data_IF_628650770767
#
_entry.id   IF_628650770767
#
_cell.length_a   1.000
_cell.length_b   1.000
_cell.length_c   1.000
_cell.angle_alpha   90.00
_cell.angle_beta   90.00
_cell.angle_gamma   90.00
#
_symmetry.space_group_name_H-M   'P 1'
#
loop_
_entity.id
_entity.type
_entity.pdbx_description
1 polymer ?
#
# COMPACT_ATOMS: atom_id res chain seq x y z
N UNK A 1 12.05 28.06 16.56
CA UNK A 1 11.34 27.92 15.09
C UNK A 1 10.21 27.24 15.32
N UNK A 2 9.00 26.89 14.35
CA UNK A 2 7.87 26.30 14.67
C UNK A 2 7.95 24.88 14.22
N UNK A 3 7.60 23.78 14.74
CA UNK A 3 7.39 22.40 14.54
C UNK A 3 6.38 22.33 13.07
N UNK A 4 5.37 23.48 12.43
CA UNK A 4 5.03 23.56 11.12
C UNK A 4 6.19 23.62 9.99
N UNK A 5 7.18 24.47 10.31
CA UNK A 5 8.57 25.17 9.62
C UNK A 5 9.59 24.01 9.49
N UNK A 6 9.52 23.02 10.60
CA UNK A 6 10.29 21.85 10.61
C UNK A 6 10.13 20.53 9.82
N UNK A 7 8.32 20.60 9.75
CA UNK A 7 7.54 19.37 8.77
C UNK A 7 7.61 19.94 7.65
N UNK A 8 7.90 20.92 7.36
CA UNK A 8 7.50 21.44 5.50
C UNK A 8 9.01 21.69 5.24
N UNK A 9 10.08 21.33 5.74
CA UNK A 9 11.81 21.72 5.73
C UNK A 9 11.75 19.63 5.33
N UNK A 10 11.38 18.89 6.14
CA UNK A 10 11.37 17.73 6.31
C UNK A 10 10.75 16.92 4.86
N UNK A 11 10.12 17.49 4.59
CA UNK A 11 8.74 17.25 3.23
C UNK A 11 9.42 17.80 1.83
N UNK A 12 10.14 18.91 2.20
CA UNK A 12 10.54 19.49 0.98
C UNK A 12 11.92 18.45 1.10
N UNK A 13 13.07 18.10 2.00
CA UNK A 13 13.71 17.30 2.04
C UNK A 13 13.94 16.22 1.21
N UNK A 14 12.46 15.22 1.75
CA UNK A 14 12.32 13.96 1.06
C UNK A 14 11.82 14.03 -0.50
N UNK A 15 10.99 15.40 -0.90
CA UNK A 15 10.99 15.55 -2.46
C UNK A 15 12.52 15.98 -2.74
N UNK A 16 13.25 16.73 -2.26
CA UNK A 16 14.31 16.75 -3.28
C UNK A 16 15.10 15.85 -2.90
N UNK A 17 15.35 14.49 -1.87
CA UNK A 17 16.13 13.38 -2.28
C UNK A 17 15.32 12.57 -3.21
N UNK A 18 13.86 12.25 -3.19
CA UNK A 18 13.26 12.13 -4.49
C UNK A 18 13.98 12.48 -6.26
N UNK A 19 13.78 14.15 -6.11
CA UNK A 19 14.49 14.75 -7.07
C UNK A 19 15.85 14.67 -7.55
N UNK A 20 16.81 14.31 -6.29
CA UNK A 20 18.14 14.45 -6.56
C UNK A 20 19.04 12.93 -6.56
N UNK A 21 18.03 11.73 -6.34
CA UNK A 21 18.19 10.87 -6.71
C UNK A 21 18.34 10.64 -8.03
N UNK A 22 17.40 11.57 -8.99
CA UNK A 22 17.82 11.50 -10.40
C UNK A 22 19.23 12.23 -10.96
N UNK A 23 19.84 13.00 -10.15
CA UNK A 23 20.58 13.66 -10.47
C UNK A 23 22.23 12.91 -9.71
N UNK A 24 22.18 12.14 -8.85
CA UNK A 24 23.60 11.99 -7.84
C UNK A 24 24.05 10.74 -8.36
N UNK A 25 23.02 9.89 -9.34
CA UNK A 25 23.67 8.64 -9.29
C UNK A 25 23.51 8.26 -10.79
N UNK A 26 24.41 8.17 -11.61
CA UNK A 26 24.85 7.77 -12.90
C UNK A 26 23.85 5.95 -13.14
N UNK A 27 22.81 6.29 -13.67
CA UNK A 27 21.78 5.32 -13.80
C UNK A 27 22.46 4.94 -14.97
N UNK A 28 22.81 3.81 -15.52
CA UNK A 28 22.80 2.97 -16.72
C UNK A 28 21.94 2.98 -17.39
N UNK A 29 22.17 3.28 -18.74
CA UNK A 29 21.17 4.06 -19.71
C UNK A 29 20.31 3.25 -19.94
N UNK A 30 20.36 1.75 -19.50
CA UNK A 30 19.44 0.40 -20.07
C UNK A 30 18.12 -0.10 -19.57
N UNK A 31 17.63 0.96 -18.52
CA UNK A 31 16.63 0.60 -17.43
C UNK A 31 15.39 1.15 -17.48
N UNK A 32 15.02 2.19 -18.87
CA UNK A 32 14.09 2.62 -19.18
C UNK A 32 12.71 1.89 -19.78
N UNK A 33 12.11 1.10 -18.57
CA UNK A 33 10.50 0.24 -19.34
C UNK A 33 10.13 -0.13 -17.52
N UNK A 34 10.59 0.55 -16.55
CA UNK A 34 9.43 0.64 -15.54
C UNK A 34 8.65 1.59 -14.84
N UNK A 35 7.33 1.40 -15.96
CA UNK A 35 6.17 2.24 -15.51
C UNK A 35 5.85 3.36 -14.32
N UNK A 36 6.48 4.59 -15.34
CA UNK A 36 6.35 5.91 -14.40
C UNK A 36 4.82 6.61 -13.99
N UNK A 37 4.61 6.09 -12.66
CA UNK A 37 3.41 6.84 -12.13
C UNK A 37 3.32 8.01 -13.15
N UNK A 38 2.77 8.76 -13.60
CA UNK A 38 2.03 10.11 -13.58
C UNK A 38 2.48 10.88 -12.42
N UNK A 39 3.78 12.15 -13.10
CA UNK A 39 3.60 12.91 -11.57
C UNK A 39 2.89 13.40 -11.03
N UNK A 40 1.40 13.71 -11.68
CA UNK A 40 0.09 14.30 -11.06
C UNK A 40 -0.42 13.21 -10.07
N UNK A 41 -0.44 12.00 -11.04
CA UNK A 41 -0.74 10.89 -9.59
C UNK A 41 0.44 10.67 -8.69
N UNK A 42 1.12 10.42 -8.62
CA UNK A 42 2.15 10.88 -7.53
C UNK A 42 1.91 11.41 -6.22
N UNK A 43 1.77 12.93 -6.72
CA UNK A 43 1.21 14.07 -6.27
C UNK A 43 -0.07 13.59 -5.46
N UNK A 44 -1.01 13.35 -6.29
CA UNK A 44 -2.53 12.82 -5.93
C UNK A 44 -2.20 11.66 -4.64
N UNK A 45 -1.59 10.39 -4.81
CA UNK A 45 -1.30 9.52 -3.91
C UNK A 45 -0.54 9.72 -2.61
N UNK A 46 0.74 10.99 -2.49
CA UNK A 46 1.31 11.73 -2.03
C UNK A 46 0.91 12.65 -0.98
N UNK A 47 -0.20 13.24 -1.57
CA UNK A 47 -0.93 14.53 -0.99
C UNK A 47 -2.39 13.93 0.38
N UNK A 48 -1.75 14.33 1.30
CA UNK A 48 -2.49 13.86 2.73
C UNK A 48 -3.85 15.25 2.91
N UNK A 49 -3.62 16.59 2.29
CA UNK A 49 -4.64 17.65 2.14
C UNK A 49 -5.57 17.69 1.06
N UNK A 50 -5.61 16.58 0.45
CA UNK A 50 -6.46 16.43 -0.66
C UNK A 50 -7.83 15.50 0.34
N UNK A 51 -9.05 16.62 0.09
CA UNK A 51 -10.02 16.80 0.98
C UNK A 51 -11.22 16.73 -0.11
N UNK A 52 -12.66 16.40 0.18
CA UNK A 52 -14.12 16.39 -0.61
C UNK A 52 -14.32 17.51 -1.05
N UNK A 53 -13.37 18.83 -1.30
CA UNK A 53 -13.36 19.94 -2.53
C UNK A 53 -12.37 19.42 -3.64
N UNK A 54 -11.52 18.68 -3.46
CA UNK A 54 -10.15 18.34 -4.54
C UNK A 54 -11.01 17.89 -5.62
N UNK A 55 -10.63 18.02 -7.20
CA UNK A 55 -11.23 17.17 -8.09
C UNK A 55 -11.26 15.52 -8.04
N UNK A 56 -9.34 15.12 -7.45
CA UNK A 56 -9.31 13.73 -7.55
C UNK A 56 -9.36 13.08 -6.22
N UNK A 57 -10.50 13.76 -5.57
CA UNK A 57 -11.18 13.40 -3.83
C UNK A 57 -11.66 11.85 -4.73
N UNK A 58 -11.94 10.99 -3.69
CA UNK A 58 -13.09 9.89 -3.86
C UNK A 58 -13.28 9.48 -2.47
N UNK A 59 -14.84 9.68 -2.74
CA UNK A 59 -15.99 8.98 -1.27
C UNK A 59 -15.77 7.87 -1.12
N UNK A 60 -15.31 7.64 0.22
CA UNK A 60 -15.93 6.13 0.58
C UNK A 60 -17.05 6.01 0.38
N UNK A 61 -17.15 4.35 -0.28
CA UNK A 61 -18.50 3.50 -0.61
C UNK A 61 -18.92 3.59 0.82
N UNK A 62 -20.33 2.95 0.27
CA UNK A 62 -21.58 2.46 1.71
C UNK A 62 -20.66 1.61 1.60
N UNK A 63 -20.96 1.29 3.73
CA UNK A 63 -20.33 0.46 4.19
C UNK A 63 -20.50 -1.12 4.36
N UNK A 64 -19.78 -2.19 4.33
CA UNK A 64 -19.84 -3.50 4.42
C UNK A 64 -19.29 -4.25 5.60
N UNK A 65 -20.32 -5.52 5.94
CA UNK A 65 -19.31 -6.23 6.76
C UNK A 65 -18.06 -6.93 6.39
N UNK A 66 -17.25 -7.15 7.37
CA UNK A 66 -15.95 -8.01 6.61
C UNK A 66 -15.97 -8.76 6.35
N UNK A 67 -16.95 -9.65 6.13
CA UNK A 67 -17.84 -10.99 5.20
C UNK A 67 -17.95 -10.66 3.54
N UNK A 68 -19.26 -9.55 3.73
CA UNK A 68 -19.34 -8.98 2.49
C UNK A 68 -18.27 -8.34 1.77
N UNK A 69 -17.11 -7.67 2.23
CA UNK A 69 -16.04 -7.19 1.66
C UNK A 69 -14.93 -8.25 0.86
N UNK A 70 -14.77 -9.48 2.35
CA UNK A 70 -13.99 -10.23 1.84
C UNK A 70 -14.72 -11.09 0.10
N UNK A 71 -15.89 -11.47 0.52
CA UNK A 71 -16.47 -11.89 -0.69
C UNK A 71 -16.77 -11.20 -1.86
N UNK A 72 -16.56 -9.85 -1.61
CA UNK A 72 -16.17 -8.74 -2.75
C UNK A 72 -15.17 -8.94 -3.65
N UNK A 73 -14.13 -8.80 -2.58
CA UNK A 73 -12.52 -8.84 -3.17
C UNK A 73 -11.98 -9.93 -3.60
N UNK A 74 -12.55 -11.43 -2.86
CA UNK A 74 -12.17 -12.71 -4.10
C UNK A 74 -12.69 -13.11 -5.20
N UNK A 75 -14.48 -12.52 -5.07
CA UNK A 75 -14.87 -12.77 -6.38
C UNK A 75 -14.47 -12.57 -7.50
N UNK A 76 -14.69 -13.34 -8.43
CA UNK A 76 -13.80 -13.46 -9.63
C UNK A 76 -14.79 -12.26 -10.71
N UNK A 77 -14.44 -11.10 -11.01
CA UNK A 77 -15.08 -10.45 -12.31
C UNK A 77 -14.52 -10.50 -13.79
N UNK A 78 -15.12 -11.81 -14.05
CA UNK A 78 -14.31 -11.86 -15.64
C UNK A 78 -14.40 -10.61 -16.30
N UNK A 79 -15.33 -10.01 -16.79
CA UNK A 79 -15.35 -8.52 -17.40
C UNK A 79 -13.95 -7.84 -17.02
N UNK A 80 -13.70 -7.44 -16.03
CA UNK A 80 -13.14 -6.33 -15.30
C UNK A 80 -11.31 -7.17 -15.89
N UNK A 81 -10.93 -7.97 -15.98
CA UNK A 81 -9.75 -8.83 -16.19
C UNK A 81 -10.04 -8.79 -17.49
N UNK A 82 -10.42 -8.63 -18.09
CA UNK A 82 -10.51 -8.32 -19.57
C UNK A 82 -10.23 -6.73 -20.42
N UNK A 83 -10.52 -6.16 -19.07
CA UNK A 83 -10.27 -4.90 -19.72
C UNK A 83 -8.87 -4.00 -20.28
N UNK A 84 -8.70 -3.09 -20.82
CA UNK A 84 -7.30 -2.74 -21.42
C UNK A 84 -6.28 -2.09 -20.08
N UNK A 85 -7.06 -1.25 -19.09
CA UNK A 85 -6.52 -1.30 -18.12
C UNK A 85 -6.13 -2.32 -17.24
N UNK A 86 -6.65 -3.29 -17.14
CA UNK A 86 -6.16 -4.29 -16.57
C UNK A 86 -5.27 -5.28 -17.04
N UNK A 87 -5.39 -5.02 -17.88
CA UNK A 87 -4.41 -5.62 -18.55
C UNK A 87 -2.97 -4.87 -18.95
N UNK A 88 -2.94 -4.12 -19.10
CA UNK A 88 -1.60 -2.81 -19.13
C UNK A 88 -1.14 -2.99 -17.84
N UNK A 89 -2.07 -3.08 -16.43
CA UNK A 89 -1.41 -3.36 -15.33
C UNK A 89 -0.74 -4.51 -14.88
N UNK A 90 -1.65 -5.90 -15.95
CA UNK A 90 -0.79 -7.39 -15.63
C UNK A 90 0.68 -7.39 -16.30
N UNK A 91 0.48 -6.20 -17.34
CA UNK A 91 1.96 -6.43 -18.38
C UNK A 91 2.98 -6.02 -17.09
N UNK A 92 2.30 -4.65 -16.69
CA UNK A 92 3.86 -3.85 -15.84
C UNK A 92 4.08 -5.18 -14.62
N UNK A 93 2.76 -5.84 -13.95
CA UNK A 93 3.18 -6.24 -12.74
C UNK A 93 4.22 -7.73 -12.87
N UNK A 94 3.78 -8.35 -14.15
CA UNK A 94 4.83 -9.29 -14.23
C UNK A 94 6.02 -8.53 -15.24
N UNK A 95 6.23 -7.60 -15.41
CA UNK A 95 7.47 -6.78 -16.11
C UNK A 95 8.13 -6.61 -14.50
N UNK A 96 7.22 -6.12 -13.61
CA UNK A 96 8.25 -5.84 -12.03
C UNK A 96 8.33 -7.42 -11.33
N UNK A 97 7.70 -8.28 -11.61
CA UNK A 97 8.17 -9.49 -10.74
C UNK A 97 8.96 -10.27 -11.72
N UNK A 98 9.83 -9.90 -12.78
CA UNK A 98 10.91 -10.22 -13.89
C UNK A 98 12.31 -10.34 -12.96
N UNK A 99 12.03 -9.31 -12.18
CA UNK A 99 13.29 -9.04 -10.89
C UNK A 99 13.52 -9.60 -10.15
N UNK A 100 14.60 -10.22 -9.38
CA UNK A 100 14.72 -11.06 -8.26
C UNK A 100 14.55 -10.30 -6.88
N UNK A 101 14.88 -9.42 -6.70
CA UNK A 101 15.04 -8.36 -5.25
C UNK A 101 14.33 -6.54 -5.41
N UNK A 102 13.98 -6.24 -4.41
CA UNK A 102 13.21 -5.14 -4.56
C UNK A 102 13.93 -4.08 -5.20
N UNK A 103 13.04 -2.86 -4.93
CA UNK A 103 13.66 -1.15 -5.51
C UNK A 103 13.37 -0.50 -5.06
N UNK A 104 14.02 0.65 -4.44
CA UNK A 104 13.52 1.59 -3.72
C UNK A 104 12.19 2.38 -4.12
N UNK A 105 12.12 2.59 -5.25
CA UNK A 105 11.16 3.40 -5.61
C UNK A 105 9.04 2.54 -5.93
N UNK A 106 9.93 1.13 -6.36
CA UNK A 106 8.95 -0.08 -6.24
C UNK A 106 7.48 -0.12 -6.07
N UNK A 107 7.38 0.08 -4.53
CA UNK A 107 6.33 -0.08 -3.55
C UNK A 107 5.59 1.29 -4.03
N UNK A 108 5.68 2.29 -4.03
CA UNK A 108 5.02 3.33 -4.92
C UNK A 108 4.18 3.67 -5.85
N UNK A 109 5.53 2.92 -6.83
CA UNK A 109 5.18 2.78 -8.43
C UNK A 109 3.99 2.00 -8.88
N UNK A 110 3.74 0.58 -8.02
CA UNK A 110 2.92 -0.64 -7.96
C UNK A 110 1.51 -0.06 -7.49
N UNK A 111 1.68 1.01 -6.35
CA UNK A 111 0.36 1.00 -6.23
C UNK A 111 -1.21 0.88 -7.05
N UNK A 112 -0.84 1.94 -7.59
CA UNK A 112 -2.00 1.87 -8.69
C UNK A 112 -1.88 0.77 -9.93
N UNK A 113 -1.51 0.03 -10.23
CA UNK A 113 -1.71 -1.05 -10.74
C UNK A 113 -1.97 -2.23 -9.70
N UNK A 114 -1.55 -2.57 -8.70
CA UNK A 114 -1.80 -3.24 -7.62
C UNK A 114 -3.26 -2.88 -7.35
N UNK A 115 -3.88 -2.19 -7.01
CA UNK A 115 -4.88 -1.66 -6.98
C UNK A 115 -5.94 -1.37 -8.11
N UNK A 116 -5.70 -1.95 -9.19
CA UNK A 116 -6.50 -1.86 -10.67
C UNK A 116 -6.39 -3.61 -10.69
N UNK A 117 -5.51 -4.84 -9.97
CA UNK A 117 -5.44 -6.05 -10.80
C UNK A 117 -6.16 -6.39 -9.49
N UNK A 118 -5.68 -6.31 -8.19
CA UNK A 118 -6.37 -6.83 -7.09
C UNK A 118 -7.62 -6.61 -5.48
N UNK A 119 -7.45 -5.04 -6.36
CA UNK A 119 -8.50 -4.36 -5.14
C UNK A 119 -9.83 -3.22 -6.31
N UNK A 120 -9.77 -3.20 -7.48
CA UNK A 120 -10.64 -3.09 -8.36
C UNK A 120 -10.60 -1.64 -8.36
N UNK A 121 -9.86 -1.15 -8.62
CA UNK A 121 -9.65 0.07 -8.62
C UNK A 121 -10.27 1.11 -7.49
N UNK A 122 -10.57 0.29 -6.00
CA UNK A 122 -10.92 0.67 -4.87
C UNK A 122 -10.21 1.69 -4.20
N UNK A 123 -8.96 1.63 -4.08
CA UNK A 123 -7.87 2.46 -3.31
C UNK A 123 -7.58 3.82 -4.07
N UNK A 124 -6.96 4.08 -4.93
CA UNK A 124 -7.35 4.91 -5.74
C UNK A 124 -7.77 5.99 -5.50
N UNK A 125 -7.21 7.10 -4.77
CA UNK A 125 -7.41 8.23 -4.49
C UNK A 125 -8.30 8.24 -3.06
N UNK A 126 -8.75 7.45 -2.83
CA UNK A 126 -9.08 6.87 -1.10
C UNK A 126 -7.92 6.80 -0.33
N UNK A 127 -6.87 6.11 -0.84
CA UNK A 127 -5.93 5.91 0.23
C UNK A 127 -4.17 7.43 -0.30
N UNK A 128 -3.92 7.67 0.72
CA UNK A 128 -2.18 8.24 1.07
C UNK A 128 -1.68 7.24 1.01
N UNK A 129 -0.40 7.03 0.30
CA UNK A 129 0.61 6.34 0.27
C UNK A 129 1.83 7.35 0.60
N UNK A 130 2.68 7.12 1.32
CA UNK A 130 3.73 7.55 1.21
C UNK A 130 5.23 6.63 1.98
N UNK A 131 6.60 7.25 1.57
CA UNK A 131 7.72 7.03 2.26
C UNK A 131 7.62 7.78 3.85
N UNK A 132 8.06 6.87 4.75
CA UNK A 132 7.87 7.58 6.13
C UNK A 132 8.76 6.64 7.06
N UNK A 133 9.56 7.24 8.17
CA UNK A 133 10.06 6.45 8.97
C UNK A 133 8.94 6.24 9.83
N UNK A 134 8.96 4.81 10.12
CA UNK A 134 7.99 4.04 10.91
C UNK A 134 8.34 3.88 12.47
N UNK A 135 9.64 4.29 12.61
CA UNK A 135 10.40 4.50 13.89
C UNK A 135 9.55 5.40 14.86
N UNK A 136 8.88 6.63 14.46
CA UNK A 136 7.72 7.28 15.29
C UNK A 136 6.54 6.66 15.32
N UNK A 137 6.23 5.74 14.89
CA UNK A 137 4.50 5.36 15.05
C UNK A 137 5.45 4.29 15.95
N UNK A 138 5.06 4.61 17.61
CA UNK A 138 5.15 3.95 18.48
C UNK A 138 4.50 2.58 18.76
N UNK A 139 4.50 1.72 17.63
CA UNK A 139 4.13 0.09 17.72
C UNK A 139 4.89 -0.31 17.39
N UNK A 140 6.38 0.01 16.53
CA UNK A 140 7.51 -0.82 17.00
C UNK A 140 7.76 -1.23 18.14
N UNK A 141 7.69 -2.50 18.36
CA UNK A 141 8.22 -3.29 19.53
C UNK A 141 9.77 -3.43 19.17
N UNK A 142 10.60 -3.27 20.59
CA UNK A 142 12.26 -2.38 20.80
C UNK A 142 13.33 -3.52 20.14
N UNK A 143 12.81 -4.52 18.93
CA UNK A 143 13.54 -5.53 17.62
C UNK A 143 12.88 -5.58 16.65
N UNK A 144 11.71 -4.91 16.42
CA UNK A 144 11.53 -5.00 15.17
C UNK A 144 10.96 -4.31 13.94
N UNK A 145 11.69 -4.21 12.61
CA UNK A 145 11.87 -3.52 11.88
C UNK A 145 10.53 -3.75 11.53
N UNK A 146 9.42 -2.44 11.19
CA UNK A 146 7.99 -2.68 10.59
C UNK A 146 8.51 -2.13 8.89
N UNK A 147 8.45 -2.84 8.76
CA UNK A 147 8.13 -2.63 7.12
C UNK A 147 7.47 -2.07 6.24
N UNK A 148 5.73 -1.56 6.62
CA UNK A 148 4.63 -0.45 6.28
C UNK A 148 4.15 -0.24 7.30
N UNK A 149 3.11 0.39 7.25
CA UNK A 149 1.57 0.38 8.79
C UNK A 149 0.83 0.89 7.41
N UNK A 150 -0.70 0.40 8.00
CA UNK A 150 -1.39 1.45 7.65
C UNK A 150 -2.31 1.95 8.97
N UNK A 151 -2.66 2.94 8.83
CA UNK A 151 -3.68 3.79 9.76
C UNK A 151 -5.13 4.14 8.92
N UNK A 152 -5.93 4.03 9.88
CA UNK A 152 -7.17 4.71 10.10
C UNK A 152 -6.82 6.20 9.42
N UNK A 153 -7.92 6.71 9.11
CA UNK A 153 -8.43 8.50 8.98
C UNK A 153 -8.46 8.79 10.58
N UNK A 154 -7.68 9.87 10.79
CA UNK A 154 -7.42 10.31 12.03
C UNK A 154 -8.21 11.79 11.83
N UNK A 155 -8.94 12.31 10.83
CA UNK A 155 -9.33 13.59 10.15
C UNK A 155 -11.02 13.25 9.48
N UNK A 156 -11.78 13.36 10.43
CA UNK A 156 -12.98 12.73 9.40
C UNK A 156 -13.12 13.43 8.61
N UNK A 157 -12.79 14.78 8.35
CA UNK A 157 -12.89 15.63 7.50
C UNK A 157 -12.31 15.46 6.01
N UNK A 158 -11.32 14.93 6.33
CA UNK A 158 -10.33 14.16 5.14
C UNK A 158 -10.07 12.96 5.37
N UNK A 159 -11.05 12.28 5.36
CA UNK A 159 -11.02 11.04 5.45
C UNK A 159 -10.59 10.09 4.29
N UNK A 160 -9.11 10.26 4.02
CA UNK A 160 -8.11 8.51 3.24
C UNK A 160 -7.48 8.34 4.16
N UNK A 161 -7.60 6.74 4.11
CA UNK A 161 -6.50 6.17 4.50
C UNK A 161 -5.50 6.39 4.07
N UNK A 162 -4.49 6.51 5.60
CA UNK A 162 -2.90 6.20 4.97
C UNK A 162 -1.51 5.48 5.37
N UNK A 163 -1.31 4.95 4.07
CA UNK A 163 -0.34 3.85 4.04
C UNK A 163 0.91 4.04 3.85
N UNK A 164 1.98 3.89 5.11
CA UNK A 164 3.59 4.45 5.21
C UNK A 164 4.23 3.08 4.79
N UNK A 165 4.95 3.33 3.79
CA UNK A 165 6.24 2.44 3.83
C UNK A 165 7.59 2.89 4.13
N UNK A 166 8.23 1.93 4.96
CA UNK A 166 9.20 2.54 6.01
C UNK A 166 10.30 2.61 5.16
N UNK A 167 11.12 4.08 5.00
CA UNK A 167 12.21 4.63 4.06
C UNK A 167 13.60 4.22 4.93
N UNK A 168 13.34 3.44 5.96
CA UNK A 168 14.57 3.53 6.76
C UNK A 168 15.38 1.48 6.37
N UNK A 169 14.07 0.49 5.63
CA UNK A 169 14.27 -0.45 5.41
C UNK A 169 15.33 -0.41 3.90
N UNK A 170 16.78 -1.22 3.87
CA UNK A 170 17.06 -1.61 2.55
C UNK A 170 16.60 -2.47 1.66
N UNK A 171 15.74 -2.22 1.06
CA UNK A 171 14.63 -3.06 0.16
C UNK A 171 14.87 -3.24 -0.45
N UNK A 172 16.20 -3.50 -1.43
CA UNK A 172 17.35 -4.09 -2.20
C UNK A 172 17.30 -5.41 -2.07
N UNK A 173 17.48 -5.65 -0.34
CA UNK A 173 17.84 -6.98 0.13
C UNK A 173 16.71 -7.61 0.59
N UNK A 174 15.77 -7.27 0.04
CA UNK A 174 14.27 -8.29 0.49
C UNK A 174 13.90 -8.91 -1.21
N UNK A 175 13.61 -10.10 -1.29
CA UNK A 175 12.80 -10.80 -2.37
C UNK A 175 11.62 -9.81 -2.88
N UNK A 176 11.71 -9.86 -3.93
CA UNK A 176 10.59 -8.83 -4.72
C UNK A 176 9.16 -9.66 -4.55
N UNK A 177 8.79 -10.51 -4.29
CA UNK A 177 7.75 -11.19 -3.41
C UNK A 177 7.24 -10.60 -1.99
N UNK A 178 8.64 -10.36 -1.59
CA UNK A 178 7.81 -9.58 -0.10
C UNK A 178 7.74 -8.78 -0.02
N UNK A 179 8.27 -7.47 -1.00
CA UNK A 179 8.58 -6.21 -0.71
C UNK A 179 6.97 -6.06 -1.72
N UNK A 180 6.64 -6.67 -2.80
CA UNK A 180 5.58 -6.67 -3.30
C UNK A 180 4.26 -6.94 -2.39
N UNK A 181 4.46 -8.04 -1.86
CA UNK A 181 3.89 -8.64 -0.44
C UNK A 181 3.57 -7.46 0.74
N UNK A 182 4.29 -6.96 1.08
CA UNK A 182 4.58 -6.16 1.89
C UNK A 182 3.49 -4.76 1.83
N UNK A 183 3.16 -4.12 0.46
CA UNK A 183 2.78 -2.91 0.04
C UNK A 183 0.82 -3.85 0.02
N UNK A 184 1.23 -5.07 -0.89
CA UNK A 184 -0.38 -5.44 -0.96
C UNK A 184 -0.68 -5.51 0.27
N UNK A 185 -0.36 -6.44 1.33
CA UNK A 185 -0.48 -6.54 2.87
C UNK A 185 -1.10 -4.85 3.64
N UNK A 186 -0.59 -3.82 3.38
CA UNK A 186 -1.03 -2.94 3.68
C UNK A 186 -2.22 -2.03 3.15
N UNK A 187 -2.34 -2.58 1.33
CA UNK A 187 -3.23 -2.60 1.01
C UNK A 187 -4.70 -3.48 1.38
N UNK A 188 -4.72 -4.34 1.62
CA UNK A 188 -5.67 -5.09 2.48
C UNK A 188 -5.95 -4.36 3.29
N UNK A 189 -5.39 -4.07 4.82
CA UNK A 189 -5.69 -2.97 5.46
C UNK A 189 -6.49 -2.20 5.06
N UNK A 190 -6.04 -1.48 4.12
CA UNK A 190 -6.80 -0.31 3.08
C UNK A 190 -8.23 -0.69 2.78
N UNK A 191 -8.17 -1.39 1.91
CA UNK A 191 -9.33 -2.04 1.51
C UNK A 191 -10.61 -2.22 2.62
N UNK A 192 -10.21 -2.82 3.84
CA UNK A 192 -11.17 -3.12 4.61
C UNK A 192 -11.69 -1.87 4.99
N UNK A 193 -10.36 -0.86 5.28
CA UNK A 193 -10.90 0.73 6.35
C UNK A 193 -11.94 0.99 4.98
N UNK A 194 -11.50 1.27 3.75
CA UNK A 194 -12.36 1.60 2.62
C UNK A 194 -13.96 1.02 2.97
N UNK A 195 -13.96 -0.16 2.75
CA UNK A 195 -15.58 -0.80 2.45
C UNK A 195 -16.17 -0.94 4.28
N UNK A 196 -15.38 -1.46 5.15
CA UNK A 196 -15.72 -1.42 6.71
C UNK A 196 -15.91 -0.07 7.20
N UNK A 197 -15.45 0.40 7.15
CA UNK A 197 -14.92 1.86 7.96
C UNK A 197 -14.05 1.45 9.22
N UNK A 198 -14.25 2.04 9.91
CA UNK A 198 -12.77 1.71 11.18
C UNK A 198 -13.36 1.02 12.64
N UNK A 199 -14.52 1.33 12.29
CA UNK A 199 -15.42 0.73 13.51
C UNK A 199 -15.88 -0.92 13.20
N UNK A 200 -16.52 -0.97 11.66
CA UNK A 200 -16.32 -2.21 11.25
C UNK A 200 -15.32 -3.30 10.72
N UNK A 201 -14.05 -2.58 10.41
CA UNK A 201 -12.66 -2.85 10.27
C UNK A 201 -12.45 -3.99 11.47
N UNK A 202 -13.05 -4.40 12.49
CA UNK A 202 -12.77 -4.85 13.26
C UNK A 202 -12.65 -6.91 13.20
N UNK A 203 -12.38 -7.63 12.31
CA UNK A 203 -11.88 -8.92 12.12
C UNK A 203 -12.52 -9.35 13.73
N UNK A 204 -13.05 -10.92 13.19
CA UNK A 204 -13.03 -11.97 14.37
C UNK A 204 -12.06 -12.71 14.39
N UNK A 205 -11.61 -12.17 15.83
CA UNK A 205 -10.57 -13.25 16.47
C UNK A 205 -11.12 -14.55 17.12
N UNK A 206 -10.71 -15.81 16.40
CA UNK A 206 -11.20 -17.08 17.33
C UNK A 206 -9.93 -17.64 18.23
N UNK A 207 -8.85 -16.61 18.64
CA UNK A 207 -8.49 -16.79 19.82
C UNK A 207 -6.92 -17.44 18.77
N UNK A 208 -5.72 -17.55 19.34
CA UNK A 208 -4.55 -17.87 18.82
C UNK A 208 -3.60 -16.47 18.99
N UNK A 209 -2.85 -16.20 17.97
CA UNK A 209 -2.15 -15.13 17.57
C UNK A 209 -2.75 -14.56 16.57
N UNK A 210 -4.10 -14.11 16.89
CA UNK A 210 -5.01 -13.44 15.97
C UNK A 210 -4.99 -11.99 16.67
N UNK A 211 -5.31 -11.09 15.72
CA UNK A 211 -5.87 -9.75 16.38
C UNK A 211 -7.20 -8.98 15.87
N UNK A 212 -8.00 -8.18 15.97
CA UNK A 212 -8.32 -7.09 15.64
C UNK A 212 -8.46 -6.83 14.15
N UNK A 213 -6.97 -6.57 13.47
CA UNK A 213 -6.49 -6.24 12.23
C UNK A 213 -5.86 -7.53 11.75
N UNK A 214 -5.97 -8.53 12.22
CA UNK A 214 -5.76 -9.81 11.50
C UNK A 214 -6.52 -11.19 11.63
N UNK A 215 -7.66 -10.93 11.78
CA UNK A 215 -8.52 -11.97 12.08
C UNK A 215 -8.67 -12.49 10.79
N UNK A 216 -9.88 -13.43 11.02
CA UNK A 216 -10.27 -14.59 10.34
C UNK A 216 -10.71 -13.99 8.37
N UNK A 217 -11.19 -12.80 8.50
CA UNK A 217 -11.66 -12.42 6.87
C UNK A 217 -9.92 -12.25 6.31
N UNK A 218 -9.21 -11.01 7.20
CA UNK A 218 -8.04 -10.66 6.64
C UNK A 218 -7.20 -11.57 6.71
N UNK A 219 -7.07 -12.62 7.19
CA UNK A 219 -6.29 -13.67 6.89
C UNK A 219 -6.55 -14.46 5.74
N UNK A 220 -8.09 -15.17 5.54
CA UNK A 220 -8.31 -15.52 4.42
C UNK A 220 -7.96 -15.02 3.05
N UNK A 221 -8.36 -13.54 3.18
CA UNK A 221 -8.25 -12.94 2.09
C UNK A 221 -6.26 -12.41 1.80
N UNK A 222 -5.88 -12.46 2.19
CA UNK A 222 -4.40 -12.49 2.34
C UNK A 222 -3.77 -13.84 2.00
N UNK A 223 -4.23 -15.30 2.58
CA UNK A 223 -3.76 -16.27 1.81
C UNK A 223 -4.02 -16.57 0.52
N UNK A 224 -5.41 -15.71 -0.34
CA UNK A 224 -6.02 -16.22 -1.52
C UNK A 224 -5.05 -15.27 -2.71
N UNK A 225 -4.57 -13.98 -1.82
CA UNK A 225 -3.73 -13.28 -2.82
C UNK A 225 -2.29 -14.01 -2.89
N UNK A 226 -1.79 -14.42 -1.55
CA UNK A 226 -0.49 -14.57 -1.93
C UNK A 226 -0.59 -15.60 -2.79
N UNK A 227 -1.34 -16.94 -2.68
CA UNK A 227 -1.31 -18.03 -3.93
C UNK A 227 -1.68 -17.39 -5.08
N UNK A 228 -2.77 -16.83 -5.83
CA UNK A 228 -3.17 -16.04 -7.34
C UNK A 228 -1.74 -15.19 -7.56
N UNK A 229 -1.02 -14.70 -6.75
CA UNK A 229 0.16 -13.49 -7.29
C UNK A 229 1.53 -13.86 -6.90
N UNK A 230 1.69 -15.04 -6.25
CA UNK A 230 2.84 -15.86 -5.88
C UNK A 230 3.38 -15.01 -4.80
N UNK A 231 3.14 -14.08 -4.01
CA UNK A 231 3.55 -12.86 -2.88
C UNK A 231 3.57 -13.84 -1.83
N UNK A 232 4.59 -12.91 -0.73
CA UNK A 232 4.93 -13.03 0.40
C UNK A 232 4.25 -12.10 1.31
N UNK A 233 2.93 -12.27 1.80
CA UNK A 233 2.45 -11.10 2.63
C UNK A 233 2.43 -11.45 4.31
N UNK A 234 2.70 -12.57 4.40
CA UNK A 234 2.75 -12.90 5.93
C UNK A 234 3.85 -13.69 6.48
N UNK A 235 4.53 -13.49 7.01
CA UNK A 235 6.36 -13.99 7.55
C UNK A 235 6.04 -15.44 7.45
N UNK A 236 6.67 -16.59 6.88
CA UNK A 236 6.27 -18.14 6.71
C UNK A 236 6.78 -18.33 8.09
N UNK A 237 7.42 -18.06 8.74
CA UNK A 237 8.20 -18.04 10.53
C UNK A 237 7.26 -17.82 11.77
N UNK A 238 6.03 -16.08 11.11
CA UNK A 238 5.17 -16.23 11.84
C UNK A 238 3.99 -15.88 10.58
N UNK A 239 3.37 -16.77 10.90
CA UNK A 239 1.80 -16.86 10.34
C UNK A 239 0.60 -16.46 10.55
N UNK A 240 1.20 -15.35 11.44
CA UNK A 240 -0.04 -14.45 12.02
C UNK A 240 0.11 -13.17 11.23
N UNK A 241 1.24 -12.94 10.56
CA UNK A 241 1.12 -11.31 10.15
C UNK A 241 1.42 -10.37 10.88
N UNK A 242 1.89 -10.67 12.26
CA UNK A 242 1.85 -9.80 13.21
C UNK A 242 4.12 -9.32 12.82
N UNK A 243 3.54 -7.61 12.25
CA UNK A 243 5.01 -7.27 11.54
C UNK A 243 5.24 -5.87 12.39
#
# INVERSE_FOLDING_TARGET
MTLSKIRSLMAIIASHQLRNLKVSFGFPANLQAASDISESELQILQDSSIGPQHPAYRHLPPFLSMHDAYRRLISRNQGEESSPDWQAALRRYVQAMSAPHGSLDLPIKMFNDLDTLIFHGDLKHRVNMRWETCRLIELSRLHETLLGVTMAPTNWTIPRIRIRINIDVDWRKFPRTQLIGTVVHEMLHAYFYVHCGVAGHRDLAMGGRMDEGHGVYFYAAGRQLERRWKLTLFDPGDPTGLC
#
